data_IF_164966757845
#
_entry.id   IF_164966757845
#
_cell.length_a   1.000
_cell.length_b   1.000
_cell.length_c   1.000
_cell.angle_alpha   90.00
_cell.angle_beta   90.00
_cell.angle_gamma   90.00
#
_symmetry.space_group_name_H-M   'P 1'
#
loop_
_entity.id
_entity.type
_entity.pdbx_description
1 polymer ?
#
# COMPACT_ATOMS: atom_id res chain seq x y z
N UNK A 1 3.22 -17.22 -23.21
CA UNK A 1 2.37 -17.51 -22.78
C UNK A 1 1.96 -17.16 -21.34
N UNK A 2 0.87 -16.22 -20.78
CA UNK A 2 0.83 -15.69 -19.41
C UNK A 2 0.71 -16.26 -18.65
N UNK A 3 2.03 -16.98 -17.68
CA UNK A 3 2.01 -18.08 -16.29
C UNK A 3 1.28 -17.26 -15.44
N UNK A 4 0.05 -18.05 -15.16
CA UNK A 4 -0.41 -17.88 -13.84
C UNK A 4 -0.26 -18.00 -12.35
N UNK A 5 -0.51 -17.51 -11.63
CA UNK A 5 -0.07 -17.54 -9.66
C UNK A 5 0.39 -19.04 -9.67
N UNK A 6 -0.18 -19.36 -10.03
CA UNK A 6 -0.06 -21.61 -9.70
C UNK A 6 1.02 -22.32 -10.38
N UNK A 7 1.38 -21.65 -11.64
CA UNK A 7 2.44 -22.05 -12.39
C UNK A 7 3.79 -21.17 -12.17
N UNK A 8 3.50 -20.24 -11.33
CA UNK A 8 4.62 -19.54 -10.96
C UNK A 8 5.21 -20.20 -10.09
N UNK A 9 4.16 -20.73 -8.58
CA UNK A 9 4.58 -21.19 -7.96
C UNK A 9 5.20 -22.64 -8.01
N UNK A 10 4.68 -23.39 -8.82
CA UNK A 10 4.93 -24.66 -9.27
C UNK A 10 6.64 -24.71 -9.72
N UNK A 11 7.03 -23.71 -10.50
CA UNK A 11 8.31 -23.32 -11.33
C UNK A 11 9.24 -22.98 -10.33
N UNK A 12 8.55 -22.44 -9.21
CA UNK A 12 9.59 -21.71 -7.80
C UNK A 12 10.49 -22.42 -7.06
N UNK A 13 11.58 -22.46 -6.55
CA UNK A 13 12.49 -23.20 -5.94
C UNK A 13 12.05 -22.91 -4.61
N UNK A 14 12.45 -24.11 -3.64
CA UNK A 14 11.77 -23.89 -1.93
C UNK A 14 12.18 -22.40 -1.05
N UNK A 15 13.65 -21.56 -1.58
CA UNK A 15 13.72 -20.68 -1.48
C UNK A 15 13.00 -19.59 -1.85
N UNK A 16 12.72 -19.58 -3.03
CA UNK A 16 11.77 -18.18 -3.65
C UNK A 16 10.04 -18.47 -2.87
N UNK A 17 9.70 -19.86 -3.26
CA UNK A 17 8.23 -19.60 -2.32
C UNK A 17 8.50 -19.28 -0.61
N UNK A 18 9.51 -19.68 -0.23
CA UNK A 18 9.71 -18.94 1.03
C UNK A 18 9.51 -18.05 1.21
N UNK A 19 10.39 -16.92 0.21
CA UNK A 19 10.63 -15.52 0.47
C UNK A 19 8.80 -14.70 -0.12
N UNK A 20 8.54 -15.51 -0.76
CA UNK A 20 7.18 -14.87 -1.62
C UNK A 20 6.54 -14.76 -0.24
N UNK A 21 5.95 -15.79 0.52
CA UNK A 21 5.21 -16.36 1.43
C UNK A 21 5.31 -15.54 2.49
N UNK A 22 6.49 -15.19 2.82
CA UNK A 22 6.83 -14.38 4.06
C UNK A 22 6.57 -12.62 3.32
N UNK A 23 6.79 -12.54 2.33
CA UNK A 23 6.49 -10.87 1.82
C UNK A 23 5.29 -10.81 1.62
N UNK A 24 4.35 -11.90 1.11
CA UNK A 24 3.03 -11.86 0.91
C UNK A 24 2.13 -11.87 2.03
N UNK A 25 2.72 -12.49 3.54
CA UNK A 25 2.16 -12.45 4.77
C UNK A 25 2.63 -11.37 5.08
N UNK A 26 3.09 -11.13 5.24
CA UNK A 26 3.70 -9.73 5.69
C UNK A 26 3.23 -8.51 5.14
N UNK A 27 2.73 -8.11 3.85
CA UNK A 27 1.93 -7.15 3.16
C UNK A 27 0.60 -7.57 3.86
N UNK A 28 -0.12 -8.66 3.63
CA UNK A 28 -1.41 -8.92 3.86
C UNK A 28 -1.63 -8.22 5.73
N UNK A 29 -0.49 -8.95 6.27
CA UNK A 29 -0.54 -8.07 7.64
C UNK A 29 -0.58 -6.81 8.09
N UNK A 30 0.30 -5.93 7.36
CA UNK A 30 0.12 -4.78 7.53
C UNK A 30 -1.35 -4.01 6.91
N UNK A 31 -1.27 -4.79 5.59
CA UNK A 31 -2.95 -4.19 5.87
C UNK A 31 -4.08 -4.58 6.48
N UNK A 32 -3.99 -5.85 7.19
CA UNK A 32 -4.90 -5.87 8.29
C UNK A 32 -4.61 -5.17 9.35
N UNK A 33 -3.42 -4.52 10.08
CA UNK A 33 -3.34 -3.77 10.86
C UNK A 33 -3.40 -2.36 10.60
N UNK A 34 -3.32 -1.93 9.42
CA UNK A 34 -3.20 -0.62 8.47
C UNK A 34 -4.90 -0.66 8.86
N UNK A 35 -5.70 -1.04 8.35
CA UNK A 35 -7.13 -1.36 8.15
C UNK A 35 -8.21 -1.30 9.54
N UNK A 36 -7.08 -2.11 10.87
CA UNK A 36 -8.09 -1.92 11.86
C UNK A 36 -8.67 -0.62 12.35
N UNK A 37 -7.76 0.43 12.18
CA UNK A 37 -8.28 1.59 12.51
C UNK A 37 -9.03 2.07 12.11
N UNK A 38 -9.15 2.15 10.37
CA UNK A 38 -10.43 2.35 9.57
C UNK A 38 -11.76 1.79 9.50
N UNK A 39 -11.61 0.01 10.06
CA UNK A 39 -13.05 -0.62 10.94
C UNK A 39 -13.54 0.16 12.01
N UNK A 40 -12.15 0.41 12.89
CA UNK A 40 -13.03 0.89 14.58
C UNK A 40 -13.25 1.65 14.21
N UNK A 41 -12.87 3.03 13.68
CA UNK A 41 -13.01 4.47 14.19
C UNK A 41 -14.24 5.22 14.34
N UNK A 42 -15.55 4.63 13.86
CA UNK A 42 -16.22 5.27 14.28
C UNK A 42 -16.99 4.81 16.05
N UNK A 43 -16.54 3.85 16.26
CA UNK A 43 -16.40 3.55 17.82
C UNK A 43 -15.12 4.49 18.55
N UNK A 44 -13.76 4.42 17.77
CA UNK A 44 -13.04 5.44 18.61
C UNK A 44 -13.33 7.01 19.01
N UNK A 45 -14.03 7.53 17.75
CA UNK A 45 -14.40 8.36 17.69
C UNK A 45 -15.77 8.63 18.91
N UNK A 46 -16.32 8.15 18.90
CA UNK A 46 -17.07 7.86 19.62
C UNK A 46 -16.30 8.35 21.51
N UNK A 47 -15.78 6.61 21.36
CA UNK A 47 -15.34 7.06 23.21
C UNK A 47 -14.19 8.12 23.35
N UNK A 48 -13.80 8.41 22.57
CA UNK A 48 -12.44 9.29 23.08
C UNK A 48 -13.06 10.70 22.47
N UNK A 49 -14.27 10.76 22.25
CA UNK A 49 -14.71 12.15 21.93
C UNK A 49 -13.69 12.77 20.26
N UNK A 50 -13.66 12.61 19.36
CA UNK A 50 -12.73 12.58 18.62
C UNK A 50 -13.69 13.08 17.44
N UNK A 51 -13.11 14.41 16.54
CA UNK A 51 -13.96 15.13 15.54
C UNK A 51 -13.37 14.14 14.13
N UNK A 52 -14.18 14.50 13.20
CA UNK A 52 -13.79 13.48 11.36
C UNK A 52 -12.39 14.13 11.48
N UNK A 53 -12.33 15.69 11.67
CA UNK A 53 -10.85 15.82 11.45
C UNK A 53 -10.04 15.50 11.95
N UNK A 54 -9.65 15.58 13.44
CA UNK A 54 -9.07 15.01 14.50
C UNK A 54 -8.66 13.34 13.91
N UNK A 55 -9.40 12.39 13.89
CA UNK A 55 -9.63 11.11 13.45
C UNK A 55 -8.89 10.74 11.71
N UNK A 56 -9.02 12.00 11.21
CA UNK A 56 -8.32 11.69 9.55
C UNK A 56 -6.82 12.58 10.00
N UNK A 57 -6.80 13.12 10.96
CA UNK A 57 -5.02 13.66 11.08
C UNK A 57 -4.52 12.45 11.86
N UNK A 58 -4.82 11.61 12.68
CA UNK A 58 -3.97 10.36 12.67
C UNK A 58 -4.01 9.51 11.97
N UNK A 59 -4.65 8.94 11.41
CA UNK A 59 -4.55 8.74 9.64
C UNK A 59 -3.20 8.87 9.18
N UNK A 60 -3.22 10.42 8.85
CA UNK A 60 -2.02 11.07 8.21
C UNK A 60 -1.08 11.08 8.86
N UNK A 61 -0.56 11.11 10.41
CA UNK A 61 0.20 11.02 10.77
C UNK A 61 0.82 9.51 11.05
N UNK A 62 -0.39 8.63 10.91
CA UNK A 62 0.63 6.78 10.62
C UNK A 62 0.91 6.71 9.59
N UNK A 63 0.18 7.99 8.06
CA UNK A 63 0.98 7.26 6.54
C UNK A 63 2.39 8.46 6.37
N UNK A 64 2.31 9.57 7.31
CA UNK A 64 3.91 10.16 7.57
C UNK A 64 4.99 9.52 7.91
N UNK A 65 4.59 9.16 9.38
CA UNK A 65 4.98 7.99 10.12
C UNK A 65 5.82 6.60 8.92
N UNK A 66 5.32 5.91 8.09
CA UNK A 66 5.31 5.23 7.21
C UNK A 66 6.25 5.55 5.86
N UNK A 67 6.00 7.01 5.61
CA UNK A 67 6.98 7.55 4.93
C UNK A 67 8.11 7.44 5.27
N UNK A 68 8.79 7.75 6.97
CA UNK A 68 9.86 7.74 7.30
C UNK A 68 10.49 6.65 7.68
N UNK A 69 9.73 5.98 8.13
CA UNK A 69 9.99 4.45 8.49
C UNK A 69 10.33 3.19 7.13
N UNK A 70 9.86 3.59 5.93
CA UNK A 70 10.34 3.30 4.67
C UNK A 70 12.13 3.19 4.77
N UNK A 71 12.55 4.97 4.49
CA UNK A 71 13.82 5.56 4.86
C UNK A 71 14.39 4.74 5.47
N UNK A 72 14.03 5.00 7.21
CA UNK A 72 14.71 4.52 8.18
C UNK A 72 14.72 2.70 8.24
N UNK A 73 14.06 2.04 7.71
CA UNK A 73 14.10 0.52 8.06
C UNK A 73 15.25 -0.15 6.24
N UNK A 74 14.57 0.76 5.68
CA UNK A 74 15.49 0.25 3.96
C UNK A 74 16.96 0.72 5.09
N UNK A 75 17.74 1.34 5.20
CA UNK A 75 18.86 1.88 6.09
C UNK A 75 19.36 0.59 6.90
N UNK A 76 18.41 0.06 7.64
CA UNK A 76 18.39 -0.99 8.37
C UNK A 76 18.85 -2.01 7.39
N UNK A 77 17.63 -2.28 6.52
CA UNK A 77 18.03 -3.50 5.81
C UNK A 77 19.51 -3.81 5.16
N UNK A 78 19.87 -2.57 4.82
CA UNK A 78 21.43 -2.45 4.12
C UNK A 78 22.38 -2.97 5.24
N UNK A 79 22.25 -2.75 6.68
CA UNK A 79 23.17 -3.12 7.71
C UNK A 79 23.04 -4.27 8.09
N UNK A 80 21.81 -4.91 8.13
CA UNK A 80 21.83 -5.74 9.35
C UNK A 80 20.94 -6.89 8.78
N UNK A 81 20.65 -6.65 6.99
CA UNK A 81 19.97 -7.89 6.36
C UNK A 81 18.48 -7.73 5.99
N UNK A 82 18.18 -8.49 4.65
CA UNK A 82 16.73 -7.89 4.60
C UNK A 82 15.19 -8.38 5.23
N UNK A 83 16.53 -10.13 5.72
CA UNK A 83 15.09 -10.89 6.98
C UNK A 83 14.77 -9.90 8.38
N UNK A 84 16.20 -9.39 8.49
CA UNK A 84 16.21 -9.36 9.75
C UNK A 84 15.11 -7.72 10.04
N UNK A 85 15.59 -6.92 9.17
CA UNK A 85 15.15 -5.96 9.28
C UNK A 85 12.95 -5.96 9.19
N UNK A 86 13.07 -7.24 7.98
CA UNK A 86 11.38 -7.41 8.15
C UNK A 86 11.06 -7.85 9.26
N UNK A 87 11.22 -8.72 10.07
CA UNK A 87 11.02 -9.22 11.06
C UNK A 87 10.61 -7.99 12.31
N UNK A 88 11.86 -7.13 12.36
CA UNK A 88 11.45 -5.61 13.09
C UNK A 88 10.72 -4.74 12.59
N UNK A 89 10.29 -4.87 11.74
CA UNK A 89 9.46 -3.69 11.57
C UNK A 89 7.86 -4.65 11.46
N UNK A 90 7.91 -6.05 10.98
CA UNK A 90 6.71 -6.65 11.67
C UNK A 90 6.44 -6.62 13.35
N UNK A 91 7.33 -6.53 13.68
CA UNK A 91 7.12 -6.50 15.45
C UNK A 91 6.69 -5.11 15.88
N UNK A 92 7.25 -4.04 15.49
CA UNK A 92 7.12 -2.68 15.55
C UNK A 92 5.80 -2.56 15.48
N UNK A 93 5.63 -2.73 13.94
CA UNK A 93 3.35 -2.39 14.42
C UNK A 93 2.89 -3.31 14.94
N UNK A 94 3.22 -4.85 14.87
CA UNK A 94 2.42 -5.48 15.32
C UNK A 94 2.34 -4.83 17.10
N UNK A 95 3.32 -4.61 18.07
CA UNK A 95 3.22 -4.25 19.41
C UNK A 95 2.38 -2.98 19.27
N UNK A 96 2.42 -1.90 18.50
CA UNK A 96 2.00 -1.01 18.90
C UNK A 96 0.64 -1.20 18.20
N UNK A 97 0.48 -1.86 17.52
CA UNK A 97 -1.35 -2.44 17.26
C UNK A 97 -2.11 -2.54 18.36
N UNK A 98 -1.51 -3.69 19.32
CA UNK A 98 -1.72 -4.07 20.50
C UNK A 98 -1.89 -2.46 21.20
N UNK A 99 -0.80 -1.65 21.24
CA UNK A 99 -0.89 -0.58 22.76
C UNK A 99 -1.62 0.18 22.02
N UNK A 100 -2.24 0.10 21.39
CA UNK A 100 -3.51 1.25 20.46
C UNK A 100 -4.49 0.72 21.19
N UNK A 101 -4.89 -0.28 21.37
CA UNK A 101 -6.22 -0.88 22.06
C UNK A 101 -5.78 -0.35 23.72
N UNK A 102 -5.06 -0.30 23.94
CA UNK A 102 -4.53 0.02 25.46
C UNK A 102 -4.63 2.20 25.62
N UNK A 103 -5.19 2.68 24.55
CA UNK A 103 -4.91 3.94 24.55
C UNK A 103 -6.55 4.34 25.15
N UNK A 104 -6.76 5.28 26.05
CA UNK A 104 -7.41 6.01 27.16
C UNK A 104 -7.13 7.25 26.61
N UNK A 105 -6.64 7.90 25.76
CA UNK A 105 -6.53 9.46 24.94
C UNK A 105 -6.17 9.56 23.99
N UNK A 106 -6.69 10.47 23.20
CA UNK A 106 -6.34 10.70 21.77
C UNK A 106 -4.85 10.36 21.77
N UNK A 107 -3.91 11.70 22.54
CA UNK A 107 -2.70 11.82 22.37
C UNK A 107 -1.67 10.46 22.48
N UNK A 108 -2.16 9.99 23.34
CA UNK A 108 -1.41 8.17 23.75
C UNK A 108 -1.82 7.38 22.22
N UNK A 109 -3.13 7.52 21.96
CA UNK A 109 -3.30 6.89 20.56
C UNK A 109 -2.72 6.90 19.26
N UNK A 110 -2.26 8.66 19.53
CA UNK A 110 -1.20 9.06 18.28
C UNK A 110 0.14 8.79 18.34
N UNK A 111 0.36 8.33 19.70
CA UNK A 111 2.00 8.12 19.82
C UNK A 111 1.74 6.59 19.51
N UNK A 112 1.20 6.16 19.41
CA UNK A 112 0.92 4.59 18.97
C UNK A 112 0.80 4.27 17.43
N UNK A 113 0.04 5.18 17.72
CA UNK A 113 -0.49 4.72 15.76
C UNK A 113 0.55 5.62 14.91
N UNK A 114 1.93 6.79 15.44
CA UNK A 114 3.04 7.05 14.86
C UNK A 114 3.97 5.41 15.05
N UNK A 115 4.17 5.33 15.71
CA UNK A 115 4.88 3.70 16.11
C UNK A 115 4.66 2.83 14.68
N UNK A 116 3.78 2.47 14.82
CA UNK A 116 2.74 1.34 14.29
C UNK A 116 3.30 2.00 12.51
N UNK A 117 3.08 3.50 12.02
CA UNK A 117 3.33 3.49 10.64
C UNK A 117 5.00 3.86 10.70
N UNK A 118 5.96 3.93 11.58
CA UNK A 118 7.29 3.61 11.08
C UNK A 118 7.78 2.00 10.70
N UNK A 119 6.98 1.70 11.87
CA UNK A 119 7.23 0.16 11.37
C UNK A 119 6.47 -0.65 10.12
N UNK A 120 5.29 0.19 9.78
CA UNK A 120 4.90 -0.37 8.31
C UNK A 120 5.18 0.20 7.20
N UNK A 121 6.12 0.89 7.40
CA UNK A 121 6.80 1.84 5.99
C UNK A 121 8.14 0.85 5.86
N UNK A 122 8.66 0.19 6.64
CA UNK A 122 9.94 -1.19 6.65
C UNK A 122 9.37 -2.03 6.25
N UNK A 123 8.16 -2.69 6.32
CA UNK A 123 7.75 -4.22 5.75
C UNK A 123 7.74 -4.11 4.36
N UNK A 124 7.37 -2.83 3.49
CA UNK A 124 6.57 -3.04 1.80
C UNK A 124 8.38 -2.93 1.64
N UNK A 125 8.98 -2.07 2.35
CA UNK A 125 10.47 -2.18 1.42
C UNK A 125 11.53 -3.28 1.34
N UNK A 126 11.65 -3.88 2.69
CA UNK A 126 12.11 -4.99 2.68
C UNK A 126 11.43 -6.14 2.37
N UNK A 127 10.70 -6.67 2.29
CA UNK A 127 9.41 -7.59 1.58
C UNK A 127 9.30 -7.80 0.24
N UNK A 128 9.27 -6.31 -0.24
CA UNK A 128 9.67 -6.37 -2.20
C UNK A 128 11.08 -6.54 -2.30
N UNK A 129 12.13 -5.64 -1.49
CA UNK A 129 13.57 -5.91 -1.83
C UNK A 129 13.98 -7.33 -2.26
N UNK A 130 13.53 -8.35 -0.78
CA UNK A 130 13.79 -9.27 -0.50
C UNK A 130 12.83 -10.55 -1.95
N UNK A 131 11.85 -10.26 -2.37
CA UNK A 131 11.05 -10.85 -3.43
C UNK A 131 11.88 -10.59 -4.79
N UNK A 132 12.92 -9.29 -4.83
CA UNK A 132 13.30 -8.78 -5.97
C UNK A 132 14.70 -9.26 -6.28
N UNK A 133 15.82 -9.70 -5.24
CA UNK A 133 16.61 -10.12 -5.06
C UNK A 133 16.84 -11.70 -4.88
N UNK A 134 15.57 -12.61 -4.83
CA UNK A 134 15.40 -13.71 -4.63
C UNK A 134 14.49 -14.61 -5.75
N UNK A 135 13.83 -13.45 -6.61
CA UNK A 135 13.63 -13.93 -7.79
C UNK A 135 14.24 -13.83 -9.28
N UNK A 136 14.03 -14.77 -10.33
CA UNK A 136 14.77 -13.90 -11.09
C UNK A 136 13.92 -12.84 -12.38
N UNK A 137 14.77 -12.23 -13.04
CA UNK A 137 13.97 -10.52 -13.73
C UNK A 137 12.69 -11.15 -14.54
N UNK A 138 12.23 -12.18 -15.27
CA UNK A 138 11.75 -12.41 -16.06
C UNK A 138 9.75 -12.97 -15.00
N UNK A 139 10.45 -13.85 -14.13
CA UNK A 139 9.09 -13.83 -12.72
C UNK A 139 9.14 -12.28 -11.81
N UNK A 140 9.76 -11.96 -11.48
CA UNK A 140 9.82 -11.10 -10.90
C UNK A 140 8.73 -9.82 -10.49
N UNK A 141 8.26 -9.40 -11.68
CA UNK A 141 7.03 -8.53 -11.80
C UNK A 141 6.23 -9.48 -11.02
N UNK A 142 5.93 -10.68 -11.98
CA UNK A 142 4.45 -11.44 -11.50
C UNK A 142 4.73 -11.57 -10.05
N UNK A 143 5.60 -12.14 -9.20
CA UNK A 143 5.72 -12.43 -7.71
C UNK A 143 5.46 -11.43 -7.07
N UNK A 144 5.77 -10.13 -7.39
CA UNK A 144 5.48 -8.78 -6.56
C UNK A 144 3.69 -8.61 -6.86
N UNK A 145 3.61 -8.82 -8.07
CA UNK A 145 1.82 -8.40 -8.22
C UNK A 145 1.35 -9.56 -7.31
N UNK A 146 1.50 -11.00 -6.79
CA UNK A 146 1.43 -11.51 -6.00
C UNK A 146 1.37 -11.15 -4.66
N UNK A 147 2.21 -10.88 -4.32
CA UNK A 147 2.77 -9.68 -2.97
C UNK A 147 1.41 -8.56 -2.81
N UNK A 148 1.48 -7.41 -3.72
CA UNK A 148 0.17 -6.50 -3.71
C UNK A 148 -0.96 -6.82 -3.62
N UNK A 149 -1.40 -8.33 -4.10
CA UNK A 149 -2.93 -8.26 -4.54
C UNK A 149 -3.45 -9.10 -2.64
N UNK A 150 -2.45 -9.42 -2.26
CA UNK A 150 -2.03 -9.84 -0.33
C UNK A 150 -3.28 -9.08 0.12
N UNK A 151 -2.47 -7.37 -0.17
CA UNK A 151 -2.95 -6.74 0.61
C UNK A 151 -4.45 -6.67 0.57
N UNK A 152 -5.37 -6.91 -0.70
CA UNK A 152 -6.99 -7.30 -0.31
C UNK A 152 -7.58 -8.26 0.24
N UNK A 153 -6.35 -9.33 0.33
CA UNK A 153 -6.81 -10.52 1.40
C UNK A 153 -6.37 -10.02 2.62
N UNK A 154 -5.83 -9.06 3.16
CA UNK A 154 -5.29 -8.69 4.92
C UNK A 154 -6.70 -7.74 4.89
N UNK A 155 -6.94 -6.72 4.14
CA UNK A 155 -8.28 -5.90 4.68
C UNK A 155 -9.43 -6.69 4.76
N UNK A 156 -9.96 -7.63 3.93
CA UNK A 156 -10.55 -8.68 4.04
C UNK A 156 -10.82 -9.20 5.38
N UNK A 157 -9.64 -9.88 5.79
CA UNK A 157 -9.84 -10.57 6.91
C UNK A 157 -9.75 -9.45 8.07
N UNK A 158 -9.25 -8.27 8.28
CA UNK A 158 -9.42 -7.10 8.97
C UNK A 158 -10.97 -7.10 9.39
N UNK A 159 -11.56 -6.63 8.17
CA UNK A 159 -13.05 -6.50 7.80
C UNK A 159 -13.91 -7.67 8.79
N UNK A 160 -13.35 -9.26 8.23
CA UNK A 160 -13.94 -9.84 9.37
C UNK A 160 -13.92 -10.27 10.74
N UNK A 161 -12.35 -10.04 11.01
CA UNK A 161 -12.16 -10.11 12.43
C UNK A 161 -12.66 -8.59 13.37
N UNK A 162 -12.76 -7.60 12.94
CA UNK A 162 -13.48 -6.60 12.95
C UNK A 162 -14.88 -6.62 13.39
N UNK A 163 -15.42 -7.40 12.66
CA UNK A 163 -17.23 -7.87 12.58
C UNK A 163 -17.19 -8.79 13.59
N UNK A 164 -16.79 -9.66 13.67
CA UNK A 164 -16.88 -10.37 14.47
C UNK A 164 -16.24 -10.49 16.31
N UNK A 165 -15.62 -9.56 16.50
CA UNK A 165 -14.90 -9.21 17.70
C UNK A 165 -15.62 -8.10 17.80
N UNK A 166 -16.19 -6.79 17.11
CA UNK A 166 -16.99 -6.00 17.67
C UNK A 166 -18.54 -6.49 17.71
N UNK A 167 -18.95 -7.55 17.45
CA UNK A 167 -20.32 -8.31 17.81
C UNK A 167 -20.18 -8.31 19.48
N UNK A 168 -18.93 -8.83 19.76
CA UNK A 168 -19.02 -9.44 21.42
C UNK A 168 -17.84 -9.00 22.54
N UNK A 169 -17.21 -7.95 22.06
CA UNK A 169 -16.34 -6.79 22.12
C UNK A 169 -16.07 -5.44 21.92
N UNK A 170 -15.39 -4.82 22.82
CA UNK A 170 -15.30 -3.40 22.36
C UNK A 170 -14.45 -3.09 20.98
N UNK A 171 -14.06 -1.96 20.74
CA UNK A 171 -13.08 -1.73 19.53
C UNK A 171 -11.32 -1.98 20.06
N UNK A 172 -11.05 -1.57 21.70
CA UNK A 172 -10.11 -2.42 22.11
C UNK A 172 -9.70 -3.38 21.58
N UNK A 173 -10.13 -4.38 21.77
CA UNK A 173 -10.07 -6.03 21.41
C UNK A 173 -9.65 -6.10 19.92
N UNK A 174 -10.15 -5.29 18.65
CA UNK A 174 -9.80 -5.45 17.77
C UNK A 174 -8.40 -5.27 17.29
N UNK A 175 -7.65 -4.25 18.40
CA UNK A 175 -6.79 -3.28 18.12
C UNK A 175 -5.69 -4.74 18.47
N UNK A 176 -5.79 -5.04 20.00
CA UNK A 176 -5.52 -6.26 20.52
C UNK A 176 -5.35 -8.06 19.65
N UNK A 177 -5.96 -8.07 18.90
CA UNK A 177 -5.56 -9.03 17.58
C UNK A 177 -4.57 -8.67 16.92
N UNK A 178 -4.27 -7.67 16.59
CA UNK A 178 -2.83 -7.21 16.07
C UNK A 178 -1.33 -7.57 16.26
N UNK A 179 -1.46 -7.81 17.67
CA UNK A 179 -0.06 -8.66 17.67
C UNK A 179 0.19 -9.71 16.69
N UNK A 180 -0.83 -10.42 16.57
CA UNK A 180 -1.08 -11.90 15.71
C UNK A 180 -0.04 -11.70 14.93
N UNK A 181 0.30 -10.50 13.91
CA UNK A 181 1.44 -10.54 13.57
C UNK A 181 2.63 -11.10 13.49
N UNK A 182 2.89 -10.29 14.90
CA UNK A 182 4.29 -10.81 15.33
C UNK A 182 4.88 -12.51 15.64
N UNK A 183 3.58 -13.03 15.60
CA UNK A 183 3.90 -14.84 15.30
C UNK A 183 4.34 -14.93 13.91
N UNK A 184 4.22 -13.87 12.98
CA UNK A 184 4.97 -14.33 11.56
C UNK A 184 5.97 -14.77 11.50
N UNK A 185 6.90 -13.89 12.46
CA UNK A 185 8.16 -13.01 12.64
C UNK A 185 8.72 -14.64 12.84
N UNK A 186 8.58 -15.82 13.66
CA UNK A 186 9.11 -16.70 14.51
C UNK A 186 9.18 -17.69 13.25
N UNK A 187 8.28 -17.66 12.13
CA UNK A 187 7.93 -18.19 11.10
C UNK A 187 9.53 -18.07 10.46
N UNK A 188 9.80 -16.62 9.99
CA UNK A 188 10.69 -15.82 9.37
C UNK A 188 11.92 -16.29 9.96
N UNK A 189 12.19 -16.28 11.25
CA UNK A 189 13.35 -16.13 11.76
C UNK A 189 13.79 -17.63 11.45
N UNK A 190 12.97 -18.76 11.14
CA UNK A 190 13.88 -20.52 11.15
C UNK A 190 13.60 -20.59 9.51
N UNK A 191 12.42 -20.04 8.73
CA UNK A 191 12.01 -20.71 7.72
C UNK A 191 12.37 -19.96 6.08
N UNK A 192 13.01 -18.47 6.83
CA UNK A 192 13.20 -17.87 5.60
C UNK A 192 14.49 -17.46 5.21
N UNK A 193 15.60 -17.86 3.82
CA UNK A 193 16.66 -17.50 3.78
C UNK A 193 16.86 -16.10 3.93
N UNK A 194 18.06 -14.99 4.54
CA UNK A 194 18.29 -14.28 3.96
C UNK A 194 19.00 -13.84 2.26
N UNK A 195 18.79 -12.78 1.77
CA UNK A 195 19.21 -12.43 0.45
C UNK A 195 20.61 -13.06 0.20
N UNK A 196 20.82 -13.81 -0.74
CA UNK A 196 22.68 -14.01 -1.64
C UNK A 196 23.19 -12.61 -1.55
N UNK A 197 22.43 -12.15 -2.65
CA UNK A 197 22.86 -10.85 -3.06
C UNK A 197 23.73 -10.09 -1.81
N UNK A 198 22.30 -9.64 -1.21
CA UNK A 198 23.15 -9.01 0.31
C UNK A 198 24.69 -9.48 1.12
N UNK A 199 24.21 -11.16 1.46
CA UNK A 199 25.47 -11.52 1.78
C UNK A 199 26.82 -11.74 0.82
N UNK A 200 27.09 -11.67 -0.49
CA UNK A 200 27.98 -11.43 -0.82
C UNK A 200 28.10 -9.75 -1.18
N UNK A 201 27.55 -8.88 -0.99
CA UNK A 201 27.77 -7.66 -1.27
C UNK A 201 28.50 -7.25 0.21
N UNK A 202 28.02 -7.83 1.22
CA UNK A 202 28.68 -7.82 2.74
C UNK A 202 30.10 -8.59 2.85
N UNK A 203 29.98 -9.55 2.01
CA UNK A 203 31.33 -9.97 1.87
C UNK A 203 32.55 -9.19 1.27
N UNK A 204 32.23 -8.94 0.16
CA UNK A 204 32.71 -7.84 -0.77
C UNK A 204 33.64 -6.31 -0.17
N UNK A 205 32.15 -6.46 0.77
CA UNK A 205 32.52 -4.84 1.27
C UNK A 205 33.78 -5.11 2.30
N UNK A 206 33.66 -5.90 3.58
CA UNK A 206 34.59 -6.76 4.17
C UNK A 206 35.65 -6.85 3.57
N UNK A 207 36.30 -7.35 2.39
CA UNK A 207 36.92 -7.75 1.55
C UNK A 207 38.04 -6.38 1.09
N UNK A 208 37.38 -5.36 0.67
CA UNK A 208 37.40 -3.68 0.20
C UNK A 208 38.09 -2.96 1.48
N UNK A 209 37.41 -3.07 2.49
CA UNK A 209 37.87 -2.40 3.74
C UNK A 209 38.90 -2.77 4.59
N UNK A 210 39.48 -4.47 3.67
CA UNK A 210 40.61 -4.78 3.98
C UNK A 210 41.74 -4.11 2.85
N UNK A 211 41.72 -3.82 2.00
CA UNK A 211 42.51 -3.51 0.76
C UNK A 211 42.76 -1.84 0.91
N UNK A 212 44.03 -1.19 0.49
CA UNK A 212 44.39 -0.07 0.54
C UNK A 212 43.82 0.85 -0.23
N UNK A 213 42.69 1.81 0.15
CA UNK A 213 42.38 2.77 -0.86
C UNK A 213 42.19 3.67 -1.76
N UNK A 214 43.58 2.57 -2.83
CA UNK A 214 43.97 3.60 -4.18
C UNK A 214 42.93 2.93 -5.13
N UNK A 215 41.98 1.97 -5.21
CA UNK A 215 41.43 1.54 -6.00
C UNK A 215 39.38 2.30 -6.32
N UNK A 216 39.28 3.32 -6.10
CA UNK A 216 37.70 3.70 -5.85
C UNK A 216 37.62 4.40 -7.28
N UNK A 217 37.27 3.66 -8.24
CA UNK A 217 37.19 4.60 -9.26
C UNK A 217 35.69 4.58 -9.37
N UNK A 218 36.07 5.96 -9.36
CA UNK A 218 34.17 6.76 -9.13
C UNK A 218 34.05 6.28 -10.28
N UNK A 219 32.81 5.42 -9.56
CA UNK A 219 31.50 5.28 -10.42
C UNK A 219 30.04 6.25 -10.30
N UNK A 220 30.64 6.70 -11.86
CA UNK A 220 29.60 8.33 -11.70
C UNK A 220 28.74 8.23 -11.22
N UNK A 221 28.61 9.75 -10.17
CA UNK A 221 27.58 10.07 -9.32
C UNK A 221 26.77 10.66 -10.06
N UNK A 222 26.32 9.94 -11.04
CA UNK A 222 25.26 10.86 -11.71
C UNK A 222 24.18 11.62 -10.34
N UNK A 223 24.08 12.74 -11.06
CA UNK A 223 23.15 13.84 -10.22
C UNK A 223 21.56 13.26 -9.72
N UNK A 224 21.17 13.25 -8.75
CA UNK A 224 20.05 13.03 -8.70
C UNK A 224 18.91 14.06 -9.45
N UNK A 225 19.12 14.93 -9.98
CA UNK A 225 18.42 16.00 -10.74
C UNK A 225 18.32 15.76 -12.24
N UNK A 226 18.62 13.99 -12.80
CA UNK A 226 19.17 13.72 -14.10
C UNK A 226 18.08 13.48 -14.34
N UNK A 227 17.13 12.69 -13.42
CA UNK A 227 15.74 12.59 -13.63
C UNK A 227 14.54 13.31 -14.29
N UNK A 228 14.78 14.72 -14.07
CA UNK A 228 14.33 15.91 -14.09
C UNK A 228 14.82 16.51 -15.76
N UNK A 229 15.79 15.80 -16.31
CA UNK A 229 15.89 16.40 -17.25
C UNK A 229 15.75 15.73 -18.74
N UNK A 230 15.89 16.20 -19.68
CA UNK A 230 15.46 15.55 -21.06
C UNK A 230 16.32 14.22 -20.95
N UNK A 231 15.70 13.53 -21.45
CA UNK A 231 14.58 12.60 -22.18
C UNK A 231 13.14 12.60 -20.78
N UNK A 232 13.36 12.59 -19.79
CA UNK A 232 12.47 11.96 -18.86
C UNK A 232 11.76 12.84 -17.88
N UNK A 233 12.06 14.23 -17.80
CA UNK A 233 11.64 14.86 -16.72
C UNK A 233 10.28 15.36 -17.06
N UNK A 234 9.36 15.01 -18.15
CA UNK A 234 8.20 15.14 -18.36
C UNK A 234 7.62 13.81 -17.75
N UNK A 235 8.40 12.87 -18.17
CA UNK A 235 7.70 11.47 -17.63
C UNK A 235 7.34 11.29 -15.98
N UNK A 236 8.96 12.09 -15.39
CA UNK A 236 8.77 11.72 -14.04
C UNK A 236 8.03 12.56 -13.56
N UNK A 237 7.53 13.86 -13.88
CA UNK A 237 6.32 14.65 -13.29
C UNK A 237 5.04 13.79 -13.54
N UNK A 238 5.22 13.31 -14.84
CA UNK A 238 3.52 12.92 -14.89
C UNK A 238 3.37 11.58 -14.39
N UNK A 239 5.04 11.09 -14.06
CA UNK A 239 4.32 9.91 -12.96
C UNK A 239 4.14 9.90 -11.51
N UNK A 240 4.97 10.93 -11.24
CA UNK A 240 4.87 11.37 -9.92
C UNK A 240 3.66 12.14 -9.29
N UNK A 241 2.56 12.91 -10.65
CA UNK A 241 1.34 13.40 -10.11
C UNK A 241 0.35 12.46 -10.54
N UNK A 242 0.61 11.50 -11.27
CA UNK A 242 -0.28 10.39 -11.40
C UNK A 242 -0.19 9.21 -9.93
N UNK A 243 0.66 9.40 -9.28
CA UNK A 243 1.21 8.57 -8.22
C UNK A 243 0.54 9.52 -7.03
N UNK A 244 0.49 10.70 -7.02
CA UNK A 244 0.00 11.10 -6.19
C UNK A 244 -1.63 11.27 -5.99
N UNK A 245 -1.93 11.83 -6.90
CA UNK A 245 -3.88 11.93 -7.10
C UNK A 245 -4.22 10.50 -7.03
N UNK A 246 -3.52 9.37 -7.43
CA UNK A 246 -4.01 7.85 -7.40
C UNK A 246 -4.17 7.61 -5.83
N UNK A 247 -3.09 7.89 -5.04
CA UNK A 247 -2.76 7.56 -3.76
C UNK A 247 -3.44 8.45 -3.11
N UNK A 248 -3.65 9.61 -3.05
CA UNK A 248 -4.30 10.65 -2.45
C UNK A 248 -5.75 10.48 -2.81
N UNK A 249 -6.44 10.07 -3.98
CA UNK A 249 -7.90 8.95 -4.13
C UNK A 249 -8.12 8.05 -2.90
N UNK A 250 -6.80 7.23 -3.21
CA UNK A 250 -6.99 5.54 -2.32
C UNK A 250 -7.42 6.01 -1.15
N UNK A 251 -5.85 6.65 -0.55
CA UNK A 251 -6.31 6.96 0.94
C UNK A 251 -7.45 7.58 1.69
N UNK A 252 -7.27 8.75 0.62
CA UNK A 252 -8.64 9.20 0.97
C UNK A 252 -10.16 8.35 1.40
N UNK A 253 -10.53 7.57 0.17
CA UNK A 253 -11.55 6.84 -0.04
C UNK A 253 -11.54 5.54 1.26
N UNK A 254 -10.63 5.15 1.14
CA UNK A 254 -10.45 3.55 1.74
C UNK A 254 -10.29 3.65 3.12
N UNK A 255 -10.17 4.59 3.49
CA UNK A 255 -9.82 5.16 4.83
C UNK A 255 -11.01 5.30 5.61
N UNK A 256 -12.12 6.53 4.72
CA UNK A 256 -13.11 6.72 5.28
C UNK A 256 -14.63 5.74 4.45
N UNK A 257 -14.40 4.48 3.82
CA UNK A 257 -15.23 3.80 3.58
C UNK A 257 -15.79 3.27 5.10
N UNK A 258 -14.97 2.41 5.99
CA UNK A 258 -15.70 1.72 7.07
C UNK A 258 -16.65 2.59 8.05
N UNK A 259 -16.12 3.78 8.05
CA UNK A 259 -16.76 4.86 9.01
C UNK A 259 -18.02 5.45 7.86
N UNK A 260 -18.00 5.45 6.87
CA UNK A 260 -18.77 5.58 6.06
C UNK A 260 -20.15 4.68 5.94
N UNK A 261 -19.80 3.20 6.00
CA UNK A 261 -20.67 2.69 5.93
C UNK A 261 -21.50 2.50 7.53
N UNK A 262 -20.40 2.72 8.53
CA UNK A 262 -20.94 2.11 10.19
C UNK A 262 -21.54 3.41 10.71
N UNK A 263 -21.40 4.57 10.43
CA UNK A 263 -22.02 5.95 10.78
C UNK A 263 -23.19 6.26 10.95
N UNK A 264 -24.35 6.49 11.65
CA UNK A 264 -25.47 6.64 11.36
C UNK A 264 -26.02 7.72 10.37
N UNK A 265 -27.26 7.66 9.70
CA UNK A 265 -27.55 8.73 8.64
C UNK A 265 -27.32 10.32 9.08
N UNK A 266 -27.78 10.17 10.28
CA UNK A 266 -27.48 11.69 10.85
C UNK A 266 -26.50 12.34 11.10
N UNK A 267 -25.11 11.33 10.98
CA UNK A 267 -23.47 11.59 10.96
C UNK A 267 -23.14 11.87 9.58
N UNK A 268 -23.58 11.60 8.61
CA UNK A 268 -23.41 11.45 7.37
C UNK A 268 -23.04 10.36 6.55
N UNK A 269 -23.08 9.02 7.50
CA UNK A 269 -23.34 7.47 6.93
C UNK A 269 -23.92 7.01 6.49
N UNK A 270 -23.91 5.52 6.62
CA UNK A 270 -24.89 4.83 5.77
C UNK A 270 -25.80 3.67 6.74
N UNK A 271 -25.45 4.14 8.41
CA UNK A 271 -26.05 3.38 9.53
C UNK A 271 -25.92 1.76 9.27
N UNK A 272 -25.52 1.03 8.04
CA UNK A 272 -25.54 -0.18 8.05
C UNK A 272 -24.53 -0.61 9.68
N UNK A 273 -25.19 -1.93 10.19
CA UNK A 273 -24.84 -2.63 11.39
C UNK A 273 -23.14 -3.38 11.00
N UNK A 274 -23.08 -3.96 12.18
CA UNK A 274 -21.48 -4.46 12.00
C UNK A 274 -21.25 -5.54 10.75
N UNK A 275 -22.29 -6.39 11.33
CA UNK A 275 -22.10 -7.56 9.82
C UNK A 275 -22.57 -6.80 8.68
N UNK A 276 -23.13 -5.84 8.51
CA UNK A 276 -23.47 -5.73 7.00
C UNK A 276 -22.10 -4.86 6.72
N UNK A 277 -21.40 -3.90 7.31
CA UNK A 277 -20.35 -3.11 7.16
C UNK A 277 -19.77 -4.12 7.15
N UNK A 278 -18.87 -5.22 7.72
CA UNK A 278 -17.65 -6.42 7.43
C UNK A 278 -18.47 -7.55 5.97
N UNK A 279 -19.59 -7.68 6.10
CA UNK A 279 -19.85 -8.11 4.34
C UNK A 279 -19.85 -7.46 3.42
N UNK A 280 -19.96 -6.11 3.29
CA UNK A 280 -19.82 -5.14 2.53
C UNK A 280 -18.15 -4.53 1.87
N UNK A 281 -17.32 -4.72 3.12
CA UNK A 281 -15.75 -4.52 2.97
C UNK A 281 -15.12 -5.99 2.88
N UNK A 282 -15.67 -7.45 2.82
CA UNK A 282 -15.29 -8.16 2.58
C UNK A 282 -15.64 -8.71 0.67
N UNK A 283 -17.17 -7.78 0.59
CA UNK A 283 -16.96 -7.94 -1.05
C UNK A 283 -16.25 -6.90 -1.62
N UNK A 284 -16.15 -6.19 -1.24
CA UNK A 284 -15.11 -4.75 -1.81
C UNK A 284 -14.19 -5.02 -1.98
N UNK A 285 -13.29 -6.17 -1.12
CA UNK A 285 -11.39 -6.68 -1.05
C UNK A 285 -11.36 -7.87 -2.21
N UNK A 286 -12.68 -8.98 -2.31
CA UNK A 286 -12.27 -10.08 -2.34
C UNK A 286 -12.53 -10.40 -4.04
N UNK A 287 -13.63 -9.39 -4.28
CA UNK A 287 -14.44 -9.32 -5.58
C UNK A 287 -13.95 -8.25 -6.12
N UNK A 288 -13.74 -6.93 -5.53
CA UNK A 288 -13.42 -6.14 -6.39
C UNK A 288 -11.45 -5.37 -6.17
N UNK A 289 -10.67 -5.35 -5.03
CA UNK A 289 -9.73 -4.79 -5.28
C UNK A 289 -8.86 -6.40 -5.11
N UNK A 290 -9.16 -7.28 -4.78
CA UNK A 290 -8.18 -8.58 -5.30
C UNK A 290 -8.15 -8.96 -6.89
N UNK A 291 -9.03 -8.88 -7.86
CA UNK A 291 -8.89 -8.54 -9.26
C UNK A 291 -8.70 -7.73 -9.90
N UNK A 292 -8.57 -6.82 -9.60
CA UNK A 292 -8.04 -5.44 -10.27
C UNK A 292 -6.58 -4.99 -9.64
N UNK A 293 -5.76 -5.85 -8.44
CA UNK A 293 -4.85 -5.94 -8.33
C UNK A 293 -4.24 -7.18 -10.18
N UNK A 294 -4.70 -7.90 -10.11
CA UNK A 294 -4.26 -9.23 -11.04
C UNK A 294 -4.48 -8.85 -12.72
N UNK A 295 -5.18 -8.26 -12.61
CA UNK A 295 -5.99 -8.29 -13.67
C UNK A 295 -5.58 -6.45 -14.34
N UNK A 296 -5.15 -5.62 -14.32
CA UNK A 296 -3.80 -4.83 -14.53
C UNK A 296 -3.08 -5.14 -15.40
N UNK A 297 -2.62 -6.05 -14.93
CA UNK A 297 -0.88 -6.15 -15.76
C UNK A 297 -1.24 -7.20 -17.33
N UNK A 298 -2.55 -8.10 -17.03
CA UNK A 298 -3.53 -8.19 -18.51
C UNK A 298 -3.68 -7.26 -19.22
N UNK A 299 -4.57 -6.67 -18.51
CA UNK A 299 -5.07 -5.46 -19.64
C UNK A 299 -3.70 -4.42 -20.03
N UNK A 300 -3.30 -4.50 -19.06
CA UNK A 300 -1.64 -3.46 -19.71
C UNK A 300 -0.89 -3.87 -20.78
N UNK A 301 -0.90 -5.61 -20.95
CA UNK A 301 -0.11 -6.18 -21.71
C UNK A 301 -0.90 -6.46 -22.97
N UNK A 302 -2.14 -6.42 -23.18
CA UNK A 302 -3.04 -6.00 -24.73
C UNK A 302 -3.13 -4.73 -24.59
N UNK A 303 -3.61 -3.97 -24.12
CA UNK A 303 -4.54 -2.76 -24.37
C UNK A 303 -2.92 -1.38 -24.52
N UNK A 304 -1.87 -1.66 -23.89
CA UNK A 304 -0.69 -0.93 -23.70
C UNK A 304 -0.63 -0.06 -22.11
N UNK A 305 0.45 0.07 -21.35
CA UNK A 305 0.62 0.39 -20.63
C UNK A 305 -0.18 1.74 -20.31
N UNK A 306 0.06 2.62 -20.96
CA UNK A 306 -1.05 4.16 -20.68
C UNK A 306 -2.10 4.01 -20.95
N UNK A 307 -2.62 3.19 -21.87
CA UNK A 307 -4.35 3.15 -22.09
C UNK A 307 -5.19 2.13 -21.07
N UNK A 308 -4.04 1.54 -20.21
CA UNK A 308 -4.92 0.86 -19.07
C UNK A 308 -5.02 1.95 -17.84
N UNK A 309 -4.05 2.51 -17.49
CA UNK A 309 -3.56 3.61 -17.15
C UNK A 309 -4.88 4.64 -16.60
N UNK A 310 -5.32 5.24 -17.84
CA UNK A 310 -6.34 5.82 -18.21
C UNK A 310 -8.03 5.60 -18.05
N UNK A 311 -7.65 4.19 -18.56
CA UNK A 311 -8.89 3.37 -18.27
C UNK A 311 -9.51 3.04 -16.79
N UNK A 312 -8.34 2.41 -16.26
CA UNK A 312 -8.97 1.74 -14.60
C UNK A 312 -8.72 3.65 -13.95
N UNK A 313 -7.80 4.76 -14.11
CA UNK A 313 -7.90 5.76 -13.31
C UNK A 313 -9.43 6.39 -13.11
N UNK A 314 -10.09 6.58 -15.23
CA UNK A 314 -10.95 7.14 -14.98
C UNK A 314 -12.20 6.53 -14.65
N UNK A 315 -12.17 5.37 -14.74
CA UNK A 315 -13.64 4.30 -13.94
C UNK A 315 -13.94 4.86 -12.58
N UNK A 316 -12.70 4.68 -12.01
CA UNK A 316 -12.61 5.43 -10.44
C UNK A 316 -13.16 6.28 -10.57
N UNK A 317 -12.57 7.64 -11.41
CA UNK A 317 -12.90 8.67 -11.45
C UNK A 317 -14.77 9.04 -11.43
N UNK A 318 -15.32 7.88 -12.02
CA UNK A 318 -16.89 8.03 -12.34
C UNK A 318 -17.62 7.64 -11.34
N UNK A 319 -16.85 6.19 -11.20
CA UNK A 319 -17.67 5.02 -9.90
C UNK A 319 -17.53 5.65 -8.69
N UNK A 320 -16.39 6.25 -7.91
CA UNK A 320 -16.96 7.25 -6.74
C UNK A 320 -17.70 7.79 -6.42
N UNK A 321 -18.11 8.59 -7.57
CA UNK A 321 -19.62 9.45 -7.72
C UNK A 321 -20.58 9.03 -7.27
N UNK A 322 -20.50 7.68 -8.17
CA UNK A 322 -21.50 6.84 -7.88
C UNK A 322 -21.91 6.06 -7.18
N UNK A 323 -21.03 5.85 -6.28
CA UNK A 323 -20.94 5.25 -4.99
C UNK A 323 -21.35 6.05 -3.80
N UNK A 324 -20.66 7.35 -3.86
CA UNK A 324 -21.18 8.21 -3.21
C UNK A 324 -22.68 8.34 -2.94
N UNK A 325 -23.39 8.37 -3.77
CA UNK A 325 -24.97 8.56 -4.35
C UNK A 325 -25.22 7.41 -3.74
N UNK A 326 -24.93 6.15 -4.04
CA UNK A 326 -25.49 5.04 -3.61
C UNK A 326 -26.30 4.95 -2.18
N UNK A 327 -27.88 4.40 -2.28
CA UNK A 327 -28.50 4.63 -1.13
C UNK A 327 -28.85 2.81 -0.63
N UNK A 328 -29.15 2.16 -1.58
CA UNK A 328 -29.98 0.87 -1.38
C UNK A 328 -27.98 0.01 -1.26
N UNK A 329 -28.53 -0.84 0.01
CA UNK A 329 -27.26 -1.91 0.27
C UNK A 329 -27.05 -2.39 -1.03
N UNK A 330 -27.54 -2.87 -1.84
CA UNK A 330 -27.62 -3.58 -3.24
C UNK A 330 -26.24 -2.91 -4.08
N UNK A 331 -26.88 -1.60 -4.48
CA UNK A 331 -26.49 -0.73 -4.77
C UNK A 331 -24.43 0.12 -4.23
N UNK A 332 -24.02 -0.25 -3.05
CA UNK A 332 -23.35 -0.03 -2.39
C UNK A 332 -22.31 -1.17 -2.87
N UNK A 333 -22.76 -2.49 -2.74
CA UNK A 333 -22.18 -3.44 -2.56
C UNK A 333 -21.73 -3.61 -3.84
N UNK A 334 -22.21 -3.31 -4.98
CA UNK A 334 -21.69 -3.48 -6.42
C UNK A 334 -21.17 -2.44 -7.01
N UNK A 335 -21.16 -1.16 -6.67
CA UNK A 335 -20.38 -0.24 -6.47
C UNK A 335 -19.48 0.20 -6.09
N UNK A 336 -19.36 -0.49 -4.60
CA UNK A 336 -17.88 -0.65 -4.10
C UNK A 336 -17.00 -1.74 -4.50
N UNK A 337 -17.26 -2.91 -4.87
CA UNK A 337 -16.61 -3.71 -5.78
C UNK A 337 -16.32 -3.17 -6.81
N UNK A 338 -16.75 -2.33 -7.79
CA UNK A 338 -16.60 -1.89 -9.25
C UNK A 338 -15.45 -0.66 -8.57
N UNK A 339 -15.60 0.46 -7.81
CA UNK A 339 -14.53 1.18 -7.26
C UNK A 339 -13.24 0.29 -6.53
N UNK A 340 -13.55 -0.34 -5.88
CA UNK A 340 -12.27 -1.05 -5.67
C UNK A 340 -11.42 -1.61 -6.69
N UNK A 341 -11.95 -2.16 -7.73
CA UNK A 341 -11.84 -2.67 -8.74
C UNK A 341 -10.72 -1.82 -9.26
N UNK A 342 -11.34 -0.93 -10.15
CA UNK A 342 -10.81 -0.03 -11.26
C UNK A 342 -9.41 0.67 -10.10
N UNK A 343 -10.22 1.28 -8.99
CA UNK A 343 -9.19 2.12 -7.98
C UNK A 343 -7.93 1.79 -7.14
N UNK A 344 -8.08 0.46 -7.54
CA UNK A 344 -6.41 -0.43 -6.89
C UNK A 344 -5.43 -0.64 -7.72
N UNK A 345 -5.94 -0.90 -9.11
CA UNK A 345 -5.86 -1.55 -10.26
C UNK A 345 -4.26 -0.95 -10.65
N UNK A 346 -4.28 0.02 -10.76
CA UNK A 346 -3.37 1.19 -11.13
C UNK A 346 -1.99 0.63 -10.43
N UNK A 347 -1.49 0.77 -8.89
CA UNK A 347 -0.49 0.15 -7.72
C UNK A 347 -0.14 -1.14 -9.07
N UNK A 348 -0.35 -1.54 -9.20
CA UNK A 348 0.23 -2.87 -10.05
C UNK A 348 1.06 -2.64 -11.26
N UNK A 349 0.78 -1.05 -11.82
CA UNK A 349 1.25 -0.48 -13.17
C UNK A 349 1.59 0.06 -13.10
N UNK A 350 1.95 1.16 -11.90
CA UNK A 350 3.11 1.95 -11.38
C UNK A 350 4.55 1.59 -11.44
N UNK A 351 5.03 0.58 -10.77
CA UNK A 351 6.31 -0.08 -10.99
C UNK A 351 6.84 -0.39 -12.17
N UNK A 352 5.70 -0.92 -13.31
CA UNK A 352 5.77 -1.74 -14.80
C UNK A 352 6.10 -0.39 -15.03
N UNK A 353 5.27 0.78 -15.05
CA UNK A 353 5.80 1.79 -16.66
C UNK A 353 6.91 2.37 -15.89
N UNK A 354 6.98 2.72 -14.83
CA UNK A 354 8.36 3.18 -14.24
C UNK A 354 9.61 2.72 -14.98
N UNK A 355 9.70 1.35 -14.28
CA UNK A 355 11.00 -0.06 -15.19
C UNK A 355 11.32 0.39 -16.45
N UNK A 356 10.52 0.52 -17.20
CA UNK A 356 10.24 0.59 -18.86
C UNK A 356 10.55 1.96 -19.26
N UNK A 357 10.20 3.06 -18.10
CA UNK A 357 10.46 4.54 -18.51
C UNK A 357 12.29 4.96 -18.43
N UNK A 358 12.64 4.32 -17.71
CA UNK A 358 14.33 4.70 -16.90
C UNK A 358 14.94 3.65 -17.15
N UNK A 359 16.21 4.00 -17.67
CA UNK A 359 17.49 3.25 -17.66
C UNK A 359 17.56 2.74 -16.49
N UNK A 360 18.27 1.10 -15.97
CA UNK A 360 18.63 0.53 -15.21
C UNK A 360 19.19 1.60 -14.02
N UNK A 361 20.65 2.59 -14.33
CA UNK A 361 21.14 3.06 -13.84
C UNK A 361 20.38 4.34 -12.66
N UNK A 362 19.39 4.76 -13.46
CA UNK A 362 18.25 6.02 -12.73
C UNK A 362 17.22 5.26 -12.36
N UNK A 363 16.46 3.88 -12.62
CA UNK A 363 15.32 3.18 -12.39
C UNK A 363 15.18 3.23 -11.18
N UNK A 364 16.07 2.99 -10.24
CA UNK A 364 15.59 2.64 -8.16
C UNK A 364 15.39 4.22 -7.55
N UNK A 365 16.19 5.37 -8.25
CA UNK A 365 15.91 6.88 -7.66
C UNK A 365 14.72 7.30 -8.85
N UNK A 366 14.33 7.26 -9.90
CA UNK A 366 13.06 7.84 -10.63
C UNK A 366 11.88 6.80 -9.75
N UNK A 367 11.90 5.52 -9.46
CA UNK A 367 10.96 4.45 -8.85
C UNK A 367 10.28 5.18 -7.27
N UNK A 368 11.73 5.44 -6.78
CA UNK A 368 12.14 5.69 -5.10
C UNK A 368 11.42 7.15 -5.11
N UNK A 369 11.73 7.98 -6.24
CA UNK A 369 10.86 9.20 -5.73
C UNK A 369 9.43 9.37 -6.56
N UNK A 370 9.23 8.91 -7.40
CA UNK A 370 7.49 9.20 -7.85
C UNK A 370 6.93 8.76 -7.27
N UNK A 371 7.34 7.29 -6.84
CA UNK A 371 6.12 6.22 -5.74
C UNK A 371 6.58 7.06 -4.11
N UNK A 372 7.61 7.18 -3.75
CA UNK A 372 7.35 7.22 -2.58
C UNK A 372 7.39 8.91 -1.83
N UNK A 373 7.55 9.81 -2.61
CA UNK A 373 7.71 10.88 -3.36
C UNK A 373 5.96 11.55 -3.08
N UNK A 374 5.51 10.63 -4.03
CA UNK A 374 3.93 10.36 -4.01
C UNK A 374 3.37 10.13 -2.82
N UNK A 375 3.79 9.48 -2.25
CA UNK A 375 3.04 8.50 -1.28
C UNK A 375 3.35 9.47 0.01
N UNK A 376 4.09 10.43 0.33
CA UNK A 376 4.73 11.15 1.22
C UNK A 376 3.73 12.29 1.24
N UNK A 377 3.69 12.97 -0.11
CA UNK A 377 2.50 14.04 -0.36
C UNK A 377 0.76 13.72 0.03
N UNK A 378 0.59 12.49 -0.55
CA UNK A 378 -0.66 12.11 -0.36
C UNK A 378 -1.02 11.41 0.94
N UNK A 379 0.06 11.24 1.90
CA UNK A 379 -0.84 11.43 3.54
C UNK A 379 -1.24 12.19 3.99
N UNK A 380 -1.81 13.29 3.23
CA UNK A 380 -2.74 14.92 3.42
C UNK A 380 -4.31 13.86 2.97
N UNK A 381 -4.76 13.42 2.62
CA UNK A 381 -6.09 12.94 1.91
C UNK A 381 -7.02 12.17 3.21
N UNK A 382 -6.47 11.76 3.58
CA UNK A 382 -7.36 11.24 5.05
C UNK A 382 -7.43 12.42 6.03
N UNK A 383 -6.98 12.85 6.21
CA UNK A 383 -7.15 14.29 7.00
C UNK A 383 -8.36 15.55 6.36
N UNK A 384 -7.73 15.96 5.48
CA UNK A 384 -8.92 16.23 3.88
C UNK A 384 -10.16 16.17 3.71
N UNK A 385 -10.33 14.70 3.63
CA UNK A 385 -11.07 14.14 3.78
C UNK A 385 -12.19 14.16 4.67
N UNK A 386 -11.59 13.63 5.86
CA UNK A 386 -12.53 13.99 7.44
C UNK A 386 -12.80 15.40 7.67
N UNK A 387 -11.82 16.27 7.35
CA UNK A 387 -12.23 17.72 7.10
C UNK A 387 -13.49 18.49 6.74
N UNK A 388 -13.47 17.97 5.64
CA UNK A 388 -13.98 18.35 4.50
C UNK A 388 -16.31 17.00 4.58
N UNK A 389 -15.77 15.94 5.10
CA UNK A 389 -16.68 14.75 5.66
C UNK A 389 -17.41 15.81 7.22
N UNK A 390 -16.38 16.40 7.88
CA UNK A 390 -17.27 16.81 9.10
C UNK A 390 -18.26 17.68 8.63
N UNK A 391 -17.93 18.99 7.63
CA UNK A 391 -18.96 20.06 7.55
C UNK A 391 -20.03 20.02 6.56
N UNK A 392 -19.93 18.85 5.48
CA UNK A 392 -20.39 18.80 4.20
C UNK A 392 -21.08 16.96 3.97
N UNK A 393 -20.68 16.37 5.36
CA UNK A 393 -20.99 14.87 5.13
C UNK A 393 -19.57 13.74 4.44
N UNK A 394 -19.41 12.69 4.32
CA UNK A 394 -18.74 11.51 4.00
C UNK A 394 -18.83 11.71 2.37
N UNK A 395 -20.26 11.46 1.79
CA UNK A 395 -20.22 11.41 0.72
C UNK A 395 -20.17 12.70 -0.17
N UNK A 396 -20.01 13.80 0.36
CA UNK A 396 -19.77 15.17 -0.76
C UNK A 396 -17.92 15.20 -0.35
N UNK A 397 -16.96 14.38 0.46
CA UNK A 397 -15.64 14.62 0.38
C UNK A 397 -15.35 13.30 -0.69
N UNK A 398 -16.26 12.69 -0.69
CA UNK A 398 -15.98 11.25 -2.07
C UNK A 398 -15.68 12.09 -3.46
N UNK A 399 -15.91 13.02 -3.60
CA UNK A 399 -16.20 13.64 -4.88
C UNK A 399 -14.92 13.97 -4.99
N UNK A 400 -14.50 14.28 -3.44
CA UNK A 400 -12.74 15.09 -4.23
C UNK A 400 -11.74 13.80 -4.49
N UNK A 401 -12.35 12.67 -3.76
CA UNK A 401 -11.48 11.43 -3.87
C UNK A 401 -11.31 10.83 -5.55
N UNK A 402 -12.71 11.47 -6.35
CA UNK A 402 -13.67 11.00 -8.07
C UNK A 402 -12.71 11.79 -8.40
N UNK A 403 -12.28 13.21 -8.36
CA UNK A 403 -11.52 14.35 -8.89
C UNK A 403 -10.19 14.08 -8.65
N UNK A 404 -9.34 13.72 -7.85
CA UNK A 404 -8.42 13.17 -8.00
C UNK A 404 -7.82 12.32 -8.47
N UNK A 405 -8.95 11.08 -8.46
CA UNK A 405 -8.90 9.77 -9.78
C UNK A 405 -8.67 10.68 -11.25
N UNK A 406 -9.69 11.57 -11.39
CA UNK A 406 -9.69 12.31 -12.49
C UNK A 406 -8.61 12.92 -13.13
N UNK A 407 -7.60 13.61 -12.15
CA UNK A 407 -6.64 14.50 -12.49
C UNK A 407 -5.44 13.31 -13.17
N UNK A 408 -5.46 11.60 -11.91
CA UNK A 408 -4.41 10.93 -12.00
C UNK A 408 -4.68 10.48 -13.66
N UNK A 409 -5.96 9.86 -13.99
CA UNK A 409 -6.13 9.77 -15.69
C UNK A 409 -5.76 11.06 -16.37
N UNK A 410 -5.84 12.07 -16.05
CA UNK A 410 -5.37 13.10 -16.70
C UNK A 410 -3.27 12.82 -17.17
N UNK A 411 -3.05 12.52 -16.32
CA UNK A 411 -1.74 12.91 -15.85
C UNK A 411 -1.08 11.30 -16.41
N UNK A 412 -1.87 10.03 -16.57
CA UNK A 412 -1.30 9.25 -17.25
C UNK A 412 -1.48 9.50 -19.01
N UNK A 413 -2.22 10.12 -19.51
CA UNK A 413 -2.52 10.65 -20.82
C UNK A 413 -1.05 11.40 -21.21
N UNK A 414 0.29 11.73 -20.23
CA UNK A 414 1.19 12.60 -20.18
C UNK A 414 2.09 11.33 -20.33
N UNK A 415 1.54 10.07 -20.01
CA UNK A 415 2.97 8.64 -20.16
C UNK A 415 3.45 8.69 -21.41
N UNK A 416 4.56 8.22 -22.08
CA UNK A 416 4.68 7.40 -22.84
C UNK A 416 4.24 6.38 -22.83
N UNK A 417 3.72 5.52 -24.49
CA UNK A 417 3.65 4.56 -24.04
C UNK A 417 4.48 2.93 -24.13
N UNK A 418 4.80 2.04 -23.50
CA UNK A 418 5.95 1.69 -22.91
C UNK A 418 5.78 -0.08 -23.42
N UNK A 419 4.46 -0.03 -24.21
CA UNK A 419 4.35 -1.50 -24.54
C UNK A 419 5.20 -2.23 -25.28
N UNK A 420 5.92 -3.66 -25.20
CA UNK A 420 7.23 -3.68 -25.66
C UNK A 420 8.40 -3.61 -25.71
N UNK A 421 8.73 -2.43 -25.19
CA UNK A 421 10.07 -2.19 -25.01
C UNK A 421 10.78 -2.97 -24.14
N UNK A 422 12.04 -3.50 -24.48
CA UNK A 422 13.15 -4.05 -23.71
C UNK A 422 13.33 -3.07 -22.53
N UNK A 423 14.21 -3.71 -21.39
CA UNK A 423 14.62 -2.77 -20.30
C UNK A 423 16.04 -2.81 -20.84
N UNK A 424 16.53 -1.67 -20.15
CA UNK A 424 17.62 -1.19 -20.75
C UNK A 424 18.66 -1.28 -19.39
#
# INVERSE_FOLDING_TARGET
MAIGPIQLLKQATPAQRRTLLAAALGWMLDAFDAMLYALVLAYVMRDLGMSKKTAGFLYTLTLLASGIGGVFFGFLADRIGRKRALMFSILTYSVCSFASGLSTTVLMLAVFRFILGLGMGGEWNTGATLVAETWPDELRAKAIAVVQSSWAIGYALAALVAGVVLRYANWRFVFFVGILPALVTLWIRKGVPESEMWVDHRRTRQDQELEPRVARGTQGNESFFTIFRAPYGKSTVALLLLNFFGLFGWWGLFSWIPPYLSLPVERGGRGFGIMGTATLLIVLNLFGMFPGYLSFGWVADHLGRRKSFVLYLFAAAVFVPLYAMARSQAAVLVLGAVVAFFGTGFFSGSGLIGSEIYPTRLRARALGFTYNGARALSCVAPWIIGWVGQGKGLSWAFYLCGGAFFLASMMATQLPETKGKRLE
#
